data_IF_199357478607
#
_entry.id   IF_199357478607
#
_cell.length_a   1.000
_cell.length_b   1.000
_cell.length_c   1.000
_cell.angle_alpha   90.00
_cell.angle_beta   90.00
_cell.angle_gamma   90.00
#
_symmetry.space_group_name_H-M   'P 1'
#
loop_
_entity.id
_entity.type
_entity.pdbx_description
1 polymer ?
#
# COMPACT_ATOMS: atom_id res chain seq x y z
N UNK A 1 -1.90 -40.39 -10.78
CA UNK A 1 -1.96 -38.87 -11.48
C UNK A 1 -2.23 -37.67 -10.67
N UNK A 2 -3.28 -37.54 -9.60
CA UNK A 2 -3.34 -36.85 -8.74
C UNK A 2 -2.81 -35.83 -8.42
N UNK A 3 -1.25 -36.32 -7.53
CA UNK A 3 -0.18 -35.91 -6.32
C UNK A 3 0.95 -35.48 -7.36
N UNK A 4 1.04 -35.46 -8.83
CA UNK A 4 1.09 -34.94 -9.70
C UNK A 4 1.10 -33.86 -10.69
N UNK A 5 -0.55 -33.63 -10.55
CA UNK A 5 -0.82 -32.48 -10.81
C UNK A 5 -0.87 -31.37 -9.76
N UNK A 6 -1.24 -31.85 -7.97
CA UNK A 6 -1.10 -30.80 -7.63
C UNK A 6 0.15 -30.32 -7.49
N UNK A 7 1.62 -31.24 -7.98
CA UNK A 7 2.86 -30.78 -7.49
C UNK A 7 3.28 -29.84 -8.75
N UNK A 8 2.80 -30.03 -9.80
CA UNK A 8 3.00 -29.02 -10.99
C UNK A 8 2.59 -27.85 -10.88
N UNK A 9 1.34 -27.75 -10.21
CA UNK A 9 0.25 -26.62 -9.67
C UNK A 9 0.76 -25.81 -8.74
N UNK A 10 1.46 -26.51 -7.75
CA UNK A 10 2.10 -25.44 -6.58
C UNK A 10 3.55 -25.07 -7.55
N UNK A 11 4.42 -25.67 -8.14
CA UNK A 11 5.17 -25.34 -8.66
C UNK A 11 4.90 -24.17 -9.43
N UNK A 12 4.12 -24.29 -10.23
CA UNK A 12 3.76 -23.32 -11.40
C UNK A 12 3.43 -21.92 -11.04
N UNK A 13 2.14 -21.87 -9.81
CA UNK A 13 2.02 -20.73 -9.15
C UNK A 13 3.37 -19.82 -8.04
N UNK A 14 4.32 -20.66 -7.50
CA UNK A 14 5.52 -19.87 -7.09
C UNK A 14 6.13 -19.25 -8.37
N UNK A 15 6.65 -19.73 -9.24
CA UNK A 15 6.88 -19.62 -10.46
C UNK A 15 6.61 -18.13 -11.03
N UNK A 16 5.30 -18.27 -11.04
CA UNK A 16 3.92 -17.51 -12.00
C UNK A 16 4.47 -15.98 -10.78
N UNK A 17 4.41 -16.35 -9.43
CA UNK A 17 4.93 -15.08 -8.44
C UNK A 17 6.18 -14.46 -7.97
N UNK A 18 7.15 -15.95 -8.51
CA UNK A 18 8.62 -15.05 -8.79
C UNK A 18 8.48 -14.11 -9.73
N UNK A 19 7.96 -14.23 -11.03
CA UNK A 19 7.98 -13.77 -12.51
C UNK A 19 7.70 -12.43 -12.32
N UNK A 20 6.13 -12.08 -11.54
CA UNK A 20 5.89 -11.08 -11.58
C UNK A 20 6.36 -10.79 -10.88
N UNK A 21 6.90 -11.02 -9.38
CA UNK A 21 7.96 -9.90 -8.25
C UNK A 21 8.68 -9.35 -9.25
N UNK A 22 10.15 -10.22 -9.80
CA UNK A 22 10.92 -9.49 -10.47
C UNK A 22 10.90 -8.85 -12.17
N UNK A 23 9.25 -8.53 -12.69
CA UNK A 23 9.23 -7.70 -13.36
C UNK A 23 8.44 -6.65 -12.55
N UNK A 24 8.16 -6.13 -11.39
CA UNK A 24 7.74 -5.35 -10.68
C UNK A 24 8.97 -4.54 -10.32
N UNK A 25 9.91 -5.27 -9.70
CA UNK A 25 10.86 -5.06 -9.33
C UNK A 25 12.17 -3.96 -10.53
N UNK A 26 12.00 -4.84 -11.07
CA UNK A 26 12.47 -4.04 -13.08
C UNK A 26 12.19 -2.93 -13.15
N UNK A 27 10.53 -2.60 -13.36
CA UNK A 27 9.64 -1.58 -13.18
C UNK A 27 10.70 -0.81 -11.95
N UNK A 28 10.24 -1.00 -10.83
CA UNK A 28 11.07 -0.20 -9.59
C UNK A 28 12.79 0.59 -10.44
N UNK A 29 13.03 -0.06 -10.21
CA UNK A 29 14.75 0.31 -11.22
C UNK A 29 14.65 0.65 -12.20
N UNK A 30 13.98 0.84 -13.23
CA UNK A 30 13.89 1.15 -14.13
C UNK A 30 13.42 2.70 -13.87
N UNK A 31 12.47 3.01 -12.71
CA UNK A 31 12.30 4.00 -12.19
C UNK A 31 13.19 5.21 -11.73
N UNK A 32 14.13 4.43 -10.71
CA UNK A 32 15.09 4.76 -10.41
C UNK A 32 16.39 5.48 -11.03
N UNK A 33 16.49 4.84 -12.46
CA UNK A 33 17.50 5.63 -13.46
C UNK A 33 16.45 6.26 -14.04
N UNK A 34 15.30 6.80 -13.82
CA UNK A 34 14.75 7.31 -15.32
C UNK A 34 13.84 8.31 -14.75
N UNK A 35 13.58 9.04 -14.27
CA UNK A 35 12.74 10.22 -13.50
C UNK A 35 11.23 9.93 -14.81
N UNK A 36 11.51 10.09 -16.10
CA UNK A 36 10.70 10.36 -17.23
C UNK A 36 9.88 8.44 -17.23
N UNK A 37 10.45 7.75 -17.41
CA UNK A 37 9.72 6.36 -16.69
C UNK A 37 8.76 6.30 -15.71
N UNK A 38 9.50 6.92 -14.62
CA UNK A 38 8.24 7.33 -13.59
C UNK A 38 6.80 7.76 -14.01
N UNK A 39 7.05 9.04 -14.33
CA UNK A 39 5.94 10.07 -14.65
C UNK A 39 5.32 9.20 -15.14
N UNK A 40 5.77 8.39 -16.62
CA UNK A 40 5.10 7.37 -17.73
C UNK A 40 4.14 5.98 -16.99
N UNK A 41 4.89 5.71 -16.58
CA UNK A 41 4.16 4.38 -15.69
C UNK A 41 3.04 4.67 -14.67
N UNK A 42 3.75 5.73 -13.99
CA UNK A 42 2.42 6.29 -12.89
C UNK A 42 1.37 6.68 -13.26
N UNK A 43 1.34 7.59 -14.53
CA UNK A 43 0.08 8.30 -15.02
C UNK A 43 -0.72 7.34 -15.70
N UNK A 44 0.14 6.14 -16.56
CA UNK A 44 -0.40 5.11 -17.41
C UNK A 44 -0.87 3.37 -16.23
N UNK A 45 0.06 3.20 -16.03
CA UNK A 45 0.37 1.71 -15.59
C UNK A 45 -0.45 1.37 -14.37
N UNK A 46 0.29 2.50 -13.44
CA UNK A 46 0.02 2.64 -12.12
C UNK A 46 -1.22 3.25 -11.64
N UNK A 47 -1.77 4.37 -12.22
CA UNK A 47 -2.84 4.68 -12.34
C UNK A 47 -3.73 3.68 -12.45
N UNK A 48 -3.73 2.92 -13.49
CA UNK A 48 -4.90 1.62 -13.60
C UNK A 48 -5.00 0.88 -11.88
N UNK A 49 -3.78 0.48 -11.82
CA UNK A 49 -3.78 -0.42 -10.39
C UNK A 49 -4.29 0.21 -9.07
N UNK A 50 -4.02 1.89 -9.05
CA UNK A 50 -4.41 2.80 -8.24
C UNK A 50 -5.99 2.87 -7.99
N UNK A 51 -6.89 2.92 -9.06
CA UNK A 51 -8.39 2.74 -9.27
C UNK A 51 -8.78 1.54 -8.99
N UNK A 52 -8.76 0.60 -9.09
CA UNK A 52 -8.88 -0.36 -8.55
C UNK A 52 -8.75 -0.90 -7.41
N UNK A 53 -7.47 -0.77 -6.60
CA UNK A 53 -7.44 -0.87 -5.71
C UNK A 53 -7.79 0.57 -4.39
N UNK A 54 -8.00 1.55 -5.28
CA UNK A 54 -9.05 2.84 -4.76
C UNK A 54 -10.49 2.35 -5.00
N UNK A 55 -11.18 1.42 -5.87
CA UNK A 55 -12.43 1.24 -5.53
C UNK A 55 -13.15 -0.29 -4.57
N UNK A 56 -11.59 -1.07 -4.66
CA UNK A 56 -11.79 -2.33 -3.47
C UNK A 56 -12.00 -1.98 -2.21
N UNK A 57 -11.60 -0.56 -2.11
CA UNK A 57 -10.65 -0.24 -0.50
C UNK A 57 -12.12 0.72 -0.43
N UNK A 58 -12.90 1.81 -1.29
CA UNK A 58 -13.33 3.10 -0.83
C UNK A 58 -14.95 3.08 -0.24
N UNK A 59 -15.15 1.79 0.23
CA UNK A 59 -16.22 1.71 0.84
C UNK A 59 -16.30 0.85 2.52
N UNK A 60 -14.65 1.70 2.39
CA UNK A 60 -14.17 1.24 3.93
C UNK A 60 -13.72 2.67 4.58
N UNK A 61 -14.69 3.16 5.94
CA UNK A 61 -14.37 4.30 5.94
C UNK A 61 -12.77 4.62 6.75
N UNK A 62 -12.26 3.88 6.51
CA UNK A 62 -10.53 3.95 7.50
C UNK A 62 -9.52 3.46 6.59
N UNK A 63 -8.17 3.75 6.26
CA UNK A 63 -6.96 2.86 5.56
C UNK A 63 -7.10 1.61 5.60
N UNK A 64 -6.66 0.93 4.24
CA UNK A 64 -6.73 -0.14 4.19
C UNK A 64 -5.51 -0.44 4.44
N UNK A 65 -4.60 0.19 4.13
CA UNK A 65 -3.38 0.63 4.36
C UNK A 65 -2.81 1.01 5.32
N UNK A 66 -3.46 1.00 6.29
CA UNK A 66 -2.65 0.77 8.01
C UNK A 66 -3.08 0.01 8.31
N UNK A 67 -4.47 -0.20 8.27
CA UNK A 67 -5.38 -2.02 8.85
C UNK A 67 -4.17 -3.05 7.87
N UNK A 68 -3.52 -2.99 6.73
CA UNK A 68 -2.80 -3.92 6.21
C UNK A 68 -1.41 -4.23 7.29
N UNK A 69 -1.06 -2.65 7.41
CA UNK A 69 0.06 -2.80 8.39
C UNK A 69 0.03 -3.46 9.61
N UNK A 70 -1.20 -3.12 10.26
CA UNK A 70 -1.65 -3.61 11.74
C UNK A 70 -2.01 -4.96 11.49
N UNK A 71 -2.22 -5.64 10.72
CA UNK A 71 -2.44 -7.26 10.23
C UNK A 71 -1.09 -7.38 10.08
N UNK A 72 -0.28 -7.33 9.06
CA UNK A 72 0.77 -7.83 9.13
C UNK A 72 1.52 -7.97 10.02
N UNK A 73 1.08 -6.81 11.42
CA UNK A 73 2.05 -7.01 12.77
C UNK A 73 1.60 -7.98 13.50
N UNK A 74 0.17 -7.80 13.49
CA UNK A 74 -0.39 -8.82 14.33
C UNK A 74 -0.22 -10.33 13.63
N UNK A 75 -0.24 -10.84 12.41
CA UNK A 75 0.16 -12.07 11.85
C UNK A 75 1.56 -12.55 12.30
N UNK A 76 2.86 -11.42 11.85
CA UNK A 76 4.10 -11.43 12.80
C UNK A 76 4.18 -12.61 14.34
N UNK A 77 3.29 -11.45 14.71
CA UNK A 77 3.31 -11.80 16.31
C UNK A 77 2.89 -12.77 16.79
N UNK A 78 1.60 -13.40 15.89
CA UNK A 78 1.03 -14.88 16.14
C UNK A 78 1.65 -15.76 15.52
N UNK A 79 2.68 -15.55 14.39
CA UNK A 79 3.39 -16.52 13.72
C UNK A 79 4.61 -17.12 14.62
N UNK A 80 5.09 -15.70 15.81
CA UNK A 80 6.26 -15.93 16.47
C UNK A 80 6.00 -16.76 17.88
N UNK A 81 4.85 -16.31 18.19
CA UNK A 81 4.43 -17.02 19.44
C UNK A 81 3.78 -18.83 19.10
N UNK A 82 3.36 -18.66 17.78
CA UNK A 82 2.48 -20.14 17.79
C UNK A 82 3.93 -21.13 17.44
N UNK A 83 4.96 -20.54 16.74
CA UNK A 83 6.16 -21.20 16.54
C UNK A 83 7.21 -21.69 17.78
N UNK A 84 7.55 -20.37 18.82
CA UNK A 84 7.56 -20.99 20.01
C UNK A 84 7.00 -21.73 20.76
N UNK A 85 5.61 -21.68 20.96
CA UNK A 85 4.47 -22.76 21.34
C UNK A 85 5.07 -24.24 20.88
N UNK A 86 4.72 -24.32 19.37
CA UNK A 86 5.27 -25.38 18.96
C UNK A 86 6.58 -26.25 19.01
N UNK A 87 7.27 -25.12 19.20
CA UNK A 87 9.05 -25.95 19.68
C UNK A 87 9.10 -26.48 20.73
N UNK A 88 8.76 -25.74 21.98
CA UNK A 88 8.45 -25.77 23.32
C UNK A 88 7.83 -27.25 23.32
N UNK A 89 6.52 -27.35 22.72
CA UNK A 89 5.93 -28.96 22.64
C UNK A 89 6.54 -30.16 21.94
N UNK A 90 7.20 -29.76 20.83
CA UNK A 90 7.90 -30.79 20.44
C UNK A 90 9.32 -31.27 20.87
N UNK A 91 9.48 -30.41 21.61
CA UNK A 91 10.40 -30.71 22.66
C UNK A 91 10.36 -31.86 24.05
N UNK A 92 8.79 -30.93 24.20
CA UNK A 92 8.10 -31.77 25.62
C UNK A 92 7.63 -33.43 24.89
N UNK A 93 7.11 -33.26 24.05
CA UNK A 93 5.74 -34.14 23.56
C UNK A 93 6.76 -35.74 22.60
N UNK A 94 7.77 -35.62 22.20
CA UNK A 94 8.69 -36.65 21.26
C UNK A 94 7.40 -36.62 20.46
N UNK A 95 6.71 -35.64 19.89
CA UNK A 95 5.63 -35.94 18.66
C UNK A 95 6.86 -35.61 17.55
N UNK A 96 6.58 -36.37 16.53
CA UNK A 96 7.45 -36.80 15.02
C UNK A 96 7.52 -35.27 14.61
N UNK A 97 9.11 -35.24 14.61
CA UNK A 97 9.25 -33.68 14.11
C UNK A 97 9.21 -33.66 12.34
N UNK A 98 8.86 -34.67 12.05
CA UNK A 98 8.00 -34.49 10.67
C UNK A 98 6.65 -33.74 10.88
N UNK A 99 5.86 -33.66 11.90
CA UNK A 99 4.70 -32.97 11.44
C UNK A 99 4.68 -31.62 11.97
N UNK A 100 5.86 -31.29 12.84
CA UNK A 100 5.93 -29.30 13.12
C UNK A 100 6.90 -29.40 11.76
N UNK A 101 7.75 -29.70 11.30
CA UNK A 101 8.38 -29.19 9.93
C UNK A 101 6.93 -29.36 8.66
N UNK A 102 6.73 -29.95 8.43
CA UNK A 102 5.63 -29.85 7.71
C UNK A 102 4.96 -28.78 7.86
N UNK A 103 4.30 -28.23 8.99
CA UNK A 103 3.27 -27.25 9.80
C UNK A 103 3.89 -25.94 9.31
N UNK A 104 5.47 -25.73 9.86
CA UNK A 104 6.40 -25.23 9.91
C UNK A 104 6.58 -24.30 8.21
N UNK A 105 7.10 -25.41 7.46
CA UNK A 105 6.77 -25.53 5.75
C UNK A 105 5.94 -24.93 5.77
N UNK A 106 5.00 -25.60 5.47
CA UNK A 106 3.39 -24.87 5.60
C UNK A 106 3.20 -23.49 5.54
N UNK A 107 3.65 -22.85 6.59
CA UNK A 107 3.53 -21.56 6.96
C UNK A 107 4.30 -20.80 6.70
N UNK A 108 5.85 -20.98 5.96
CA UNK A 108 6.85 -20.54 5.63
C UNK A 108 6.25 -20.23 4.08
N UNK A 109 5.83 -21.46 3.45
CA UNK A 109 5.26 -21.22 2.11
C UNK A 109 4.41 -20.17 1.76
N UNK A 110 3.69 -20.06 2.38
CA UNK A 110 2.24 -19.26 3.05
C UNK A 110 2.69 -17.64 3.50
N UNK A 111 3.61 -17.20 4.01
CA UNK A 111 4.63 -16.16 4.37
C UNK A 111 4.98 -15.82 3.47
N UNK A 112 5.93 -16.47 2.26
CA UNK A 112 6.58 -16.30 1.43
C UNK A 112 5.65 -15.30 0.19
N UNK A 113 4.85 -16.43 0.10
CA UNK A 113 3.43 -16.18 -1.35
C UNK A 113 3.18 -14.78 -0.83
N UNK A 114 2.60 -14.13 0.69
CA UNK A 114 1.88 -13.13 0.90
C UNK A 114 3.13 -11.82 0.78
N UNK A 115 4.37 -12.15 1.30
CA UNK A 115 5.29 -11.04 0.98
C UNK A 115 5.45 -11.14 -0.70
N UNK A 116 5.59 -12.19 -1.54
CA UNK A 116 5.62 -11.65 -2.83
C UNK A 116 4.60 -11.12 -3.73
N UNK A 117 3.71 -11.35 -3.22
CA UNK A 117 2.39 -11.07 -3.42
C UNK A 117 1.85 -8.76 -2.84
N UNK A 118 2.40 -9.00 -1.71
CA UNK A 118 2.40 -7.47 -1.23
C UNK A 118 3.51 -6.65 -1.59
N UNK A 119 4.56 -7.13 -1.35
CA UNK A 119 5.89 -6.58 -2.44
C UNK A 119 5.68 -6.16 -3.97
N UNK A 120 5.23 -6.99 -5.01
CA UNK A 120 4.56 -6.89 -6.21
C UNK A 120 3.55 -5.62 -6.32
N UNK A 121 2.78 -5.88 -5.14
CA UNK A 121 1.53 -4.84 -5.36
C UNK A 121 2.39 -3.30 -4.96
N UNK A 122 2.98 -3.14 -3.73
CA UNK A 122 3.77 -2.28 -3.39
C UNK A 122 4.50 -1.42 -4.82
N UNK A 123 5.36 -2.78 -4.79
CA UNK A 123 6.18 -1.91 -6.22
C UNK A 123 5.41 -0.95 -7.20
N UNK A 124 4.12 -1.67 -7.95
CA UNK A 124 3.21 -1.22 -8.98
C UNK A 124 2.40 -0.21 -8.27
N UNK A 125 1.61 0.08 -6.99
CA UNK A 125 1.13 0.97 -6.87
C UNK A 125 2.31 2.46 -5.88
N UNK A 126 3.43 1.93 -5.53
CA UNK A 126 3.73 2.93 -4.65
C UNK A 126 5.07 2.97 -4.84
N UNK A 127 6.09 1.78 -5.23
CA UNK A 127 7.29 1.98 -5.05
C UNK A 127 7.84 2.86 -6.34
N UNK A 128 7.00 2.94 -7.77
CA UNK A 128 7.45 3.82 -8.57
C UNK A 128 7.51 4.91 -7.94
N UNK A 129 6.65 5.39 -7.57
CA UNK A 129 5.91 6.85 -7.19
C UNK A 129 7.63 7.47 -6.57
N UNK A 130 8.31 7.06 -5.60
CA UNK A 130 9.22 7.70 -5.13
C UNK A 130 10.18 8.36 -5.94
N UNK A 131 10.53 7.91 -7.39
CA UNK A 131 11.06 8.33 -8.48
C UNK A 131 10.75 9.64 -9.24
N UNK A 132 9.03 9.70 -8.86
CA UNK A 132 8.53 11.22 -9.85
C UNK A 132 9.00 12.09 -9.33
N UNK A 133 9.22 13.27 -10.38
CA UNK A 133 9.13 14.62 -9.60
C UNK A 133 8.22 14.90 -8.32
N UNK A 134 9.64 15.73 -7.63
CA UNK A 134 8.49 16.29 -6.15
C UNK A 134 7.65 17.10 -6.34
N UNK A 135 6.84 16.71 -5.45
CA UNK A 135 5.88 18.35 -5.46
C UNK A 135 6.10 19.19 -5.40
N UNK A 136 7.13 19.97 -4.94
CA UNK A 136 7.49 21.37 -5.50
C UNK A 136 8.32 21.65 -6.67
N UNK A 137 8.85 20.73 -7.26
CA UNK A 137 9.09 20.73 -8.80
C UNK A 137 7.70 20.45 -9.53
N UNK A 138 6.70 19.99 -8.95
CA UNK A 138 5.76 19.81 -10.01
C UNK A 138 4.41 21.52 -10.08
N UNK A 139 4.67 22.17 -8.64
CA UNK A 139 4.05 22.98 -8.04
C UNK A 139 4.77 24.11 -8.59
N UNK A 140 6.07 24.01 -9.09
CA UNK A 140 6.91 25.27 -9.38
C UNK A 140 7.62 25.83 -8.06
N UNK A 141 7.38 25.39 -7.22
CA UNK A 141 8.06 25.77 -5.71
C UNK A 141 9.34 25.97 -5.50
N UNK A 142 9.97 26.66 -5.32
CA UNK A 142 11.53 26.67 -5.00
C UNK A 142 11.73 25.57 -4.18
N UNK A 143 13.30 25.03 -3.55
CA UNK A 143 13.42 24.34 -2.79
C UNK A 143 14.23 24.71 -1.84
N UNK A 144 13.81 26.14 -1.81
CA UNK A 144 14.71 26.87 -0.38
C UNK A 144 13.55 27.29 0.13
N UNK A 145 12.34 26.54 0.54
CA UNK A 145 11.85 26.58 1.88
C UNK A 145 12.06 26.50 3.22
N UNK A 146 12.58 27.37 3.85
CA UNK A 146 12.59 27.50 5.18
C UNK A 146 12.18 26.49 6.01
N UNK A 147 11.96 26.34 7.21
CA UNK A 147 10.97 25.82 7.89
C UNK A 147 10.29 26.96 8.89
N UNK A 148 10.79 27.80 8.93
CA UNK A 148 9.83 29.25 9.78
C UNK A 148 8.62 29.74 8.83
N UNK A 149 9.08 29.55 6.99
CA UNK A 149 7.88 29.71 6.23
C UNK A 149 7.10 28.96 6.13
N UNK A 150 7.49 27.31 6.48
CA UNK A 150 6.72 26.30 6.24
C UNK A 150 5.27 25.77 7.39
N UNK A 151 5.87 26.85 8.64
CA UNK A 151 5.38 26.87 9.67
C UNK A 151 4.46 27.79 9.68
N UNK A 152 5.19 29.10 9.53
CA UNK A 152 4.16 30.02 9.33
C UNK A 152 2.49 30.59 8.56
N UNK A 153 3.13 29.16 6.89
CA UNK A 153 2.19 29.24 6.08
C UNK A 153 1.13 28.02 6.87
N UNK A 154 1.41 27.08 7.74
CA UNK A 154 0.53 25.73 8.45
C UNK A 154 -0.47 26.65 9.71
N UNK A 155 0.29 27.70 10.38
CA UNK A 155 -0.32 28.28 11.12
C UNK A 155 -1.36 29.54 10.51
N UNK A 156 -0.55 30.13 9.67
CA UNK A 156 -1.89 30.70 9.02
C UNK A 156 -3.34 29.85 8.10
N UNK A 157 -2.81 29.13 7.50
CA UNK A 157 -3.99 27.76 7.15
C UNK A 157 -4.72 27.40 7.91
N UNK A 158 -3.94 26.88 9.60
CA UNK A 158 -5.13 26.59 10.34
C UNK A 158 -5.51 27.86 11.06
N UNK A 159 -5.11 29.04 11.09
CA UNK A 159 -6.08 30.23 11.57
C UNK A 159 -7.67 30.48 10.70
N UNK A 160 -7.01 29.98 9.48
CA UNK A 160 -7.89 30.28 8.04
C UNK A 160 -9.05 29.58 8.23
N UNK A 161 -8.61 28.35 8.62
CA UNK A 161 -9.62 27.23 8.31
C UNK A 161 -10.27 27.03 9.74
N UNK A 162 -9.85 27.60 10.74
CA UNK A 162 -10.82 27.55 12.14
C UNK A 162 -11.77 28.75 12.14
N UNK A 163 -11.39 29.88 11.25
CA UNK A 163 -12.64 31.12 11.34
C UNK A 163 -13.67 30.65 10.40
N UNK A 164 -13.13 29.80 9.10
CA UNK A 164 -14.16 28.91 8.27
C UNK A 164 -15.04 27.87 8.70
N UNK A 165 -14.81 27.76 10.01
CA UNK A 165 -15.39 25.88 10.60
C UNK A 165 -16.71 26.51 10.54
N UNK A 166 -16.80 27.48 11.33
CA UNK A 166 -18.10 28.16 11.65
C UNK A 166 -19.09 28.45 10.27
N UNK A 167 -19.05 27.91 8.87
CA UNK A 167 -19.43 28.80 7.25
C UNK A 167 -19.56 27.30 6.91
N UNK A 168 -18.41 26.25 7.50
CA UNK A 168 -18.80 24.57 6.84
C UNK A 168 -20.16 24.08 7.42
N UNK A 169 -21.03 23.77 6.53
CA UNK A 169 -22.29 22.59 6.37
C UNK A 169 -21.88 21.12 6.87
N UNK A 170 -22.16 20.30 7.52
CA UNK A 170 -22.11 19.01 7.62
C UNK A 170 -23.60 18.14 7.37
N UNK A 171 -23.17 17.05 6.68
CA UNK A 171 -24.52 16.35 6.64
C UNK A 171 -24.76 15.40 7.57
N UNK A 172 -25.74 14.69 7.67
CA UNK A 172 -26.13 13.33 8.68
C UNK A 172 -24.56 12.39 8.58
N UNK A 173 -23.98 12.15 7.18
CA UNK A 173 -23.03 11.17 7.35
C UNK A 173 -21.89 11.60 8.11
N UNK A 174 -21.75 13.05 8.31
CA UNK A 174 -20.53 13.83 8.66
C UNK A 174 -19.67 13.96 7.37
N UNK A 175 -20.21 14.39 6.37
CA UNK A 175 -19.64 14.58 5.09
C UNK A 175 -19.97 16.27 4.93
N UNK A 176 -19.10 16.68 4.66
CA UNK A 176 -19.01 18.33 4.18
C UNK A 176 -19.49 18.74 2.92
N UNK A 177 -20.93 19.61 3.08
CA UNK A 177 -21.56 19.74 2.46
C UNK A 177 -20.65 21.09 1.25
N UNK A 178 -20.97 20.66 0.20
CA UNK A 178 -20.45 21.39 -0.74
C UNK A 178 -21.94 22.55 -0.75
N UNK A 179 -21.26 23.91 -0.86
CA UNK A 179 -22.69 24.73 -1.00
C UNK A 179 -23.08 25.47 -2.88
N UNK A 180 -21.95 24.83 -3.19
CA UNK A 180 -22.13 25.13 -4.91
C UNK A 180 -22.56 23.37 -5.49
N UNK A 181 -23.64 23.58 -6.30
CA UNK A 181 -23.52 22.34 -7.37
C UNK A 181 -22.38 22.14 -8.20
N UNK A 182 -22.04 21.33 -9.02
CA UNK A 182 -21.56 21.06 -9.76
C UNK A 182 -21.30 22.09 -10.96
N UNK A 183 -21.89 22.59 -11.70
CA UNK A 183 -21.67 23.51 -12.62
C UNK A 183 -21.27 25.01 -12.20
N UNK A 184 -21.64 25.30 -11.28
CA UNK A 184 -21.71 26.43 -10.37
C UNK A 184 -20.28 26.29 -9.83
N UNK A 185 -20.11 24.66 -9.47
CA UNK A 185 -18.32 24.95 -8.70
C UNK A 185 -17.13 25.36 -10.11
N UNK A 186 -17.73 24.41 -11.25
CA UNK A 186 -16.90 24.49 -12.73
C UNK A 186 -16.45 25.67 -12.81
N UNK A 187 -17.60 26.36 -13.07
CA UNK A 187 -17.39 27.86 -13.27
C UNK A 187 -16.58 28.99 -12.32
N UNK A 188 -16.73 28.31 -10.88
CA UNK A 188 -16.09 29.28 -10.11
C UNK A 188 -14.51 28.63 -10.11
N UNK A 189 -14.23 27.70 -10.22
CA UNK A 189 -12.73 27.02 -10.22
C UNK A 189 -12.18 27.08 -11.58
N UNK A 190 -12.72 27.59 -12.39
CA UNK A 190 -11.88 27.83 -13.89
C UNK A 190 -11.41 29.58 -13.48
N UNK A 191 -10.18 29.02 -12.84
CA UNK A 191 -9.05 30.13 -12.98
C UNK A 191 -8.10 30.33 -14.28
#
# INVERSE_FOLDING_TARGET
MHNFLIFLRKHLFFTTLTFILALCVDFYLMAMLWTGFAEWFSRTIGMFFRVITGAMTSWMPFSFMEMTVIAILIAVVCLLVTGILWLILSLYRKKSAQKAKKFFYALLKTGVAAVMIGSSLFFVNHGVNYYRHSTAENLGLKDTLKKEDVFSTLTWLVEELNMLDGEISFDESGASVCPYDFDTLAQKVKV
#
